data_IF_203479352041
#
_entry.id   IF_203479352041
#
_cell.length_a   1.000
_cell.length_b   1.000
_cell.length_c   1.000
_cell.angle_alpha   90.00
_cell.angle_beta   90.00
_cell.angle_gamma   90.00
#
_symmetry.space_group_name_H-M   'P 1'
#
loop_
_entity.id
_entity.type
_entity.pdbx_description
1 polymer ?
#
# COMPACT_ATOMS: atom_id res chain seq x y z
N UNK A 1 26.44 -14.53 3.88
CA UNK A 1 24.62 -14.65 4.26
C UNK A 1 23.89 -14.22 5.08
N UNK A 2 22.78 -13.74 5.01
CA UNK A 2 22.01 -13.19 6.17
C UNK A 2 20.65 -13.78 6.43
N UNK A 3 20.27 -14.21 7.40
CA UNK A 3 18.92 -14.69 7.74
C UNK A 3 18.62 -15.94 8.24
N UNK A 4 18.15 -17.07 8.47
CA UNK A 4 17.70 -18.03 8.83
C UNK A 4 16.36 -18.97 8.63
N UNK A 5 16.46 -20.06 8.17
CA UNK A 5 15.21 -20.68 7.63
C UNK A 5 14.32 -21.34 9.00
N UNK A 6 14.36 -20.50 10.28
CA UNK A 6 13.22 -20.74 10.95
C UNK A 6 12.28 -19.70 11.62
N UNK A 7 11.21 -20.25 12.01
CA UNK A 7 10.31 -19.36 12.05
C UNK A 7 9.91 -18.30 12.66
N UNK A 8 10.44 -17.78 14.10
CA UNK A 8 11.26 -16.99 14.80
C UNK A 8 13.17 -16.57 14.97
N UNK A 9 13.49 -15.66 14.65
CA UNK A 9 15.18 -15.83 15.04
C UNK A 9 15.02 -15.50 16.63
N UNK A 10 15.61 -16.27 17.71
CA UNK A 10 15.65 -15.43 19.02
C UNK A 10 16.42 -14.68 19.45
N UNK A 11 18.23 -15.06 18.84
CA UNK A 11 19.16 -14.35 18.77
C UNK A 11 19.68 -13.83 17.92
N UNK A 12 20.16 -12.80 17.58
CA UNK A 12 21.03 -11.88 16.17
C UNK A 12 20.04 -10.81 16.28
N UNK A 13 20.84 -10.32 15.51
CA UNK A 13 20.20 -9.01 14.40
C UNK A 13 19.58 -9.68 13.07
N UNK A 14 18.36 -9.37 12.47
CA UNK A 14 17.57 -9.87 11.37
C UNK A 14 18.27 -8.87 10.62
N UNK A 15 19.10 -9.35 9.99
CA UNK A 15 19.66 -8.03 8.56
C UNK A 15 19.08 -8.34 7.50
N UNK A 16 18.70 -9.11 7.09
CA UNK A 16 17.88 -9.61 6.17
C UNK A 16 16.63 -9.05 5.77
N UNK A 17 15.95 -8.23 7.13
CA UNK A 17 14.49 -7.29 6.94
C UNK A 17 15.12 -6.00 6.59
N UNK A 18 16.65 -5.84 6.79
CA UNK A 18 17.11 -4.60 6.29
C UNK A 18 16.68 -3.79 4.86
N UNK A 19 16.97 -5.07 4.09
CA UNK A 19 17.06 -5.03 2.56
C UNK A 19 15.74 -5.04 1.96
N UNK A 20 14.93 -5.71 2.54
CA UNK A 20 13.69 -5.49 1.37
C UNK A 20 13.50 -3.37 1.58
N UNK A 21 12.66 -3.54 0.87
CA UNK A 21 12.51 -2.04 0.46
C UNK A 21 13.84 -1.07 0.89
N UNK A 22 14.72 -1.29 0.79
CA UNK A 22 15.99 -0.18 0.35
C UNK A 22 16.12 -0.04 -1.01
N UNK A 23 15.47 -0.37 -1.86
CA UNK A 23 15.37 0.34 -3.30
C UNK A 23 16.43 -0.10 -3.63
N UNK A 24 17.22 -1.04 -3.42
CA UNK A 24 18.85 -1.30 -3.99
C UNK A 24 20.48 -0.39 -3.29
N UNK A 25 20.02 0.31 -2.20
CA UNK A 25 21.11 1.20 -1.41
C UNK A 25 22.13 0.83 -0.64
N UNK A 26 21.35 -0.20 -0.63
CA UNK A 26 22.23 -0.66 0.84
C UNK A 26 23.27 -2.25 0.26
N UNK A 27 22.86 -3.38 -0.91
CA UNK A 27 23.39 -4.35 -1.14
C UNK A 27 22.71 -4.66 -2.85
N UNK A 28 23.40 -5.68 -3.27
CA UNK A 28 22.71 -6.76 -4.61
C UNK A 28 22.73 -8.06 -3.59
N UNK A 29 21.33 -8.12 -4.22
CA UNK A 29 21.00 -9.32 -4.11
C UNK A 29 20.97 -10.57 -4.81
N UNK A 30 22.16 -11.65 -4.10
CA UNK A 30 22.18 -12.53 -5.37
C UNK A 30 21.10 -13.85 -5.17
N UNK A 31 20.79 -14.02 -4.08
CA UNK A 31 20.05 -15.23 -3.73
C UNK A 31 18.78 -14.23 -2.65
N UNK A 32 17.01 -15.32 -3.01
CA UNK A 32 16.29 -14.77 -1.97
C UNK A 32 15.73 -16.14 -1.73
N UNK A 33 15.27 -16.35 -0.33
CA UNK A 33 14.43 -17.38 0.16
C UNK A 33 13.60 -16.89 1.02
N UNK A 34 11.87 -17.34 0.06
CA UNK A 34 10.81 -16.67 0.83
C UNK A 34 9.97 -17.89 0.94
N UNK A 35 9.65 -17.71 2.62
CA UNK A 35 8.55 -18.67 3.22
C UNK A 35 7.50 -18.18 2.93
N UNK A 36 6.88 -19.16 2.25
CA UNK A 36 5.32 -19.35 1.56
C UNK A 36 4.15 -19.65 2.20
N UNK A 37 2.87 -19.28 2.52
CA UNK A 37 2.19 -19.88 2.46
C UNK A 37 0.90 -20.74 1.98
N UNK A 38 0.04 -21.64 2.46
CA UNK A 38 -0.70 -22.50 1.68
C UNK A 38 -1.47 -21.74 0.73
N UNK A 39 -1.69 -21.99 -0.38
CA UNK A 39 -2.89 -20.96 -1.21
C UNK A 39 -4.36 -21.18 -0.37
N UNK A 40 -5.00 -19.92 0.21
CA UNK A 40 -6.24 -20.38 0.03
C UNK A 40 -7.05 -21.75 0.06
N UNK A 41 -7.65 -22.16 0.27
CA UNK A 41 -9.20 -23.19 -0.54
C UNK A 41 -10.61 -22.29 -0.65
N UNK A 42 -10.55 -20.86 -0.25
CA UNK A 42 -11.84 -20.47 -0.68
C UNK A 42 -11.87 -18.88 -0.50
N UNK A 43 -12.32 -17.77 -1.41
CA UNK A 43 -12.40 -16.58 -1.44
C UNK A 43 -13.94 -16.41 -2.37
N UNK A 44 -13.84 -14.87 -1.88
CA UNK A 44 -14.98 -14.67 -2.36
C UNK A 44 -14.42 -12.90 -2.39
N UNK A 45 -15.53 -12.08 -3.61
CA UNK A 45 -14.99 -10.94 -3.08
C UNK A 45 -16.51 -9.92 -3.44
N UNK A 46 -16.88 -8.90 -2.21
CA UNK A 46 -17.62 -8.27 -2.11
C UNK A 46 -17.58 -6.83 -2.59
N UNK A 47 -18.62 -6.62 -3.32
CA UNK A 47 -18.66 -4.92 -3.75
C UNK A 47 -19.73 -4.33 -2.95
N UNK A 48 -19.62 -2.60 -2.50
CA UNK A 48 -20.76 -2.48 -2.00
C UNK A 48 -20.48 -0.52 -2.48
N UNK A 49 -21.55 0.08 -2.76
CA UNK A 49 -21.41 1.23 -3.40
C UNK A 49 -21.31 2.20 -1.86
N UNK A 50 -20.38 3.06 -1.96
CA UNK A 50 -20.34 4.00 -0.74
C UNK A 50 -19.76 5.01 -1.11
N UNK A 51 -19.81 6.47 -0.35
CA UNK A 51 -18.81 7.01 -0.41
C UNK A 51 -17.61 6.47 0.82
N UNK A 52 -16.39 7.44 -0.13
CA UNK A 52 -15.40 7.34 0.89
C UNK A 52 -14.74 7.12 2.77
N UNK A 53 -15.71 8.34 3.03
CA UNK A 53 -16.05 8.56 4.49
C UNK A 53 -16.32 7.03 5.58
N UNK A 54 -17.56 6.33 4.92
CA UNK A 54 -18.26 5.46 5.07
C UNK A 54 -17.24 4.26 4.73
N UNK A 55 -16.68 4.43 3.91
CA UNK A 55 -15.96 2.98 3.36
C UNK A 55 -14.76 2.90 4.03
N UNK A 56 -13.80 3.70 4.50
CA UNK A 56 -13.08 4.25 5.69
C UNK A 56 -13.74 3.70 6.74
N UNK A 57 -14.53 4.10 7.54
CA UNK A 57 -15.25 3.50 8.58
C UNK A 57 -15.31 2.09 8.68
N UNK A 58 -15.88 1.61 7.37
CA UNK A 58 -16.42 0.42 7.46
C UNK A 58 -15.10 -0.89 7.16
N UNK A 59 -14.30 -0.41 6.35
CA UNK A 59 -13.23 -0.87 6.51
C UNK A 59 -12.62 -1.10 8.02
N UNK A 60 -12.08 0.07 8.96
CA UNK A 60 -11.67 -0.36 9.94
C UNK A 60 -12.78 -1.04 11.19
N UNK A 61 -14.14 -0.95 10.55
CA UNK A 61 -14.88 -1.70 11.72
C UNK A 61 -14.92 -3.38 11.23
N UNK A 62 -14.46 -3.54 10.11
CA UNK A 62 -14.77 -5.00 9.69
C UNK A 62 -12.83 -5.05 10.06
N UNK A 63 -12.12 -4.68 10.19
CA UNK A 63 -10.75 -5.08 10.13
C UNK A 63 -10.72 -5.37 11.80
N UNK A 64 -11.39 -4.61 12.67
CA UNK A 64 -11.21 -4.97 13.94
C UNK A 64 -12.62 -6.22 14.58
N UNK A 65 -12.85 -7.00 13.44
CA UNK A 65 -13.51 -8.05 13.63
C UNK A 65 -12.59 -9.81 13.00
N UNK A 66 -12.76 -10.52 13.61
CA UNK A 66 -12.58 -11.89 13.33
C UNK A 66 -12.84 -12.95 12.09
N UNK A 67 -12.61 -11.43 10.91
CA UNK A 67 -13.38 -12.07 9.42
C UNK A 67 -11.94 -11.90 8.64
N UNK A 68 -11.83 -13.18 7.81
CA UNK A 68 -11.11 -13.59 7.02
C UNK A 68 -10.34 -12.50 5.87
N UNK A 69 -10.57 -11.17 6.12
CA UNK A 69 -9.84 -10.41 5.27
C UNK A 69 -8.81 -10.59 4.25
N UNK A 70 -8.55 -11.16 3.28
CA UNK A 70 -7.34 -10.73 2.73
C UNK A 70 -6.40 -9.12 1.88
N UNK A 71 -7.98 -8.77 1.35
CA UNK A 71 -7.82 -6.85 0.44
C UNK A 71 -8.84 -6.28 0.70
N UNK A 72 -8.64 -4.91 0.24
CA UNK A 72 -9.51 -4.36 0.80
C UNK A 72 -9.17 -3.05 -0.66
N UNK A 73 -9.96 -2.65 -1.31
CA UNK A 73 -9.76 -1.40 -2.48
C UNK A 73 -11.61 -0.45 -2.05
N UNK A 74 -11.52 0.68 -1.94
CA UNK A 74 -12.15 1.85 -2.83
C UNK A 74 -11.57 2.27 -3.72
N UNK A 75 -12.36 2.86 -4.36
CA UNK A 75 -12.63 3.84 -5.81
C UNK A 75 -13.36 4.23 -5.94
N UNK A 76 -13.29 5.62 -6.18
CA UNK A 76 -14.17 6.58 -6.55
C UNK A 76 -13.93 7.97 -6.50
N UNK A 77 -14.67 9.22 -6.35
CA UNK A 77 -14.40 10.64 -6.14
C UNK A 77 -15.15 11.02 -4.59
N UNK A 78 -15.41 12.44 -4.39
CA UNK A 78 -15.64 13.02 -3.34
C UNK A 78 -17.25 12.89 -3.29
N UNK A 79 -17.55 12.31 -3.87
CA UNK A 79 -19.41 12.08 -3.83
C UNK A 79 -19.61 10.67 -4.02
N UNK A 80 -19.09 9.63 -4.43
CA UNK A 80 -19.82 8.48 -5.07
C UNK A 80 -18.02 7.27 -5.15
N UNK A 81 -18.46 5.91 -5.03
CA UNK A 81 -17.38 5.10 -5.42
C UNK A 81 -17.88 3.58 -4.72
N UNK A 82 -17.29 2.74 -4.43
CA UNK A 82 -16.84 1.40 -4.64
C UNK A 82 -16.32 0.73 -3.87
N UNK A 83 -16.90 0.31 -2.40
CA UNK A 83 -15.80 -0.37 -1.71
C UNK A 83 -15.95 -1.99 -2.26
N UNK A 84 -14.36 -2.29 -2.22
CA UNK A 84 -14.38 -4.10 -2.93
C UNK A 84 -13.69 -4.52 -1.81
N UNK A 85 -14.19 -5.81 -1.31
CA UNK A 85 -13.46 -6.27 -0.20
C UNK A 85 -13.52 -7.81 -0.71
N UNK A 86 -11.94 -8.22 -0.03
CA UNK A 86 -11.53 -9.92 -0.71
C UNK A 86 -11.66 -10.62 0.61
N UNK A 87 -12.64 -11.46 0.84
CA UNK A 87 -12.35 -12.45 1.82
C UNK A 87 -11.56 -13.80 1.29
N UNK A 88 -10.65 -14.68 1.94
CA UNK A 88 -9.68 -15.80 1.80
C UNK A 88 -9.59 -16.75 2.70
N UNK A 89 -9.31 -17.94 2.57
CA UNK A 89 -9.16 -18.56 3.94
C UNK A 89 -10.09 -20.15 3.91
N UNK A 90 -10.12 -20.48 5.13
CA UNK A 90 -10.84 -21.99 5.30
C UNK A 90 -12.94 -21.29 5.08
N UNK A 91 -13.27 -22.53 3.69
CA UNK A 91 -14.10 -22.30 3.35
C UNK A 91 -15.72 -21.77 4.30
N UNK A 92 -15.71 -22.37 5.43
CA UNK A 92 -16.72 -22.14 6.69
C UNK A 92 -16.46 -20.74 6.78
N UNK A 93 -15.55 -20.03 7.18
CA UNK A 93 -15.18 -18.63 7.35
C UNK A 93 -15.28 -17.78 6.81
N UNK A 94 -15.07 -18.30 5.36
CA UNK A 94 -15.48 -17.24 3.91
C UNK A 94 -16.55 -16.91 4.03
N UNK A 95 -17.86 -18.24 3.94
CA UNK A 95 -18.71 -18.08 3.69
C UNK A 95 -19.77 -17.69 4.92
N UNK A 96 -19.32 -17.24 5.81
CA UNK A 96 -19.77 -16.65 7.33
C UNK A 96 -19.75 -15.41 7.09
N UNK A 97 -18.59 -14.94 6.35
CA UNK A 97 -17.67 -13.65 6.72
C UNK A 97 -18.88 -13.19 5.37
N UNK A 98 -18.97 -13.52 4.26
CA UNK A 98 -19.52 -13.30 3.46
C UNK A 98 -20.88 -12.86 3.23
N UNK A 99 -21.77 -14.18 4.05
CA UNK A 99 -23.13 -13.52 4.52
C UNK A 99 -23.39 -12.51 5.58
N UNK A 100 -22.67 -12.30 6.39
CA UNK A 100 -22.79 -11.19 7.22
C UNK A 100 -22.24 -9.57 6.55
N UNK A 101 -20.94 -9.63 5.55
CA UNK A 101 -20.82 -8.67 5.06
C UNK A 101 -21.63 -8.12 3.67
N UNK A 102 -22.39 -9.34 3.34
CA UNK A 102 -23.69 -8.96 2.65
C UNK A 102 -25.34 -8.71 3.33
N UNK A 103 -25.32 -8.64 4.50
CA UNK A 103 -26.19 -7.44 5.00
C UNK A 103 -25.99 -5.98 4.78
N UNK A 104 -24.57 -5.48 4.57
CA UNK A 104 -24.57 -4.53 3.88
C UNK A 104 -25.36 -3.92 3.12
N UNK A 105 -26.19 -2.58 2.71
CA UNK A 105 -26.95 -2.31 1.78
C UNK A 105 -26.45 -1.90 0.54
N UNK A 106 -26.31 -2.60 -0.73
CA UNK A 106 -26.55 -2.77 -2.08
C UNK A 106 -24.84 -3.68 -2.28
N UNK A 107 -24.77 -4.44 -0.93
CA UNK A 107 -23.31 -5.51 -0.97
C UNK A 107 -23.98 -6.03 -2.55
N UNK A 108 -22.72 -6.63 -3.16
CA UNK A 108 -23.33 -7.51 -4.12
C UNK A 108 -21.55 -8.50 -4.15
N UNK A 109 -22.17 -10.28 -5.11
CA UNK A 109 -20.72 -11.20 -4.53
C UNK A 109 -20.32 -10.47 -6.48
N UNK A 110 -19.28 -10.24 -6.56
CA UNK A 110 -18.48 -10.35 -7.51
C UNK A 110 -18.34 -11.88 -8.01
N UNK A 111 -18.56 -12.13 -9.83
CA UNK A 111 -18.34 -13.45 -9.91
C UNK A 111 -16.78 -13.61 -9.51
N UNK A 112 -16.64 -15.33 -9.52
CA UNK A 112 -14.83 -15.34 -9.36
C UNK A 112 -14.20 -15.15 -10.43
N UNK A 113 -14.28 -15.49 -11.84
CA UNK A 113 -13.58 -14.94 -13.14
C UNK A 113 -13.54 -13.39 -12.92
N UNK A 114 -14.28 -12.93 -12.56
CA UNK A 114 -14.42 -11.19 -12.33
C UNK A 114 -14.02 -10.56 -11.36
N UNK A 115 -13.90 -11.46 -10.28
CA UNK A 115 -13.09 -10.81 -9.22
C UNK A 115 -11.81 -11.25 -9.38
N UNK A 116 -11.08 -12.54 -9.92
CA UNK A 116 -9.81 -12.61 -10.21
C UNK A 116 -8.62 -11.71 -10.85
N UNK A 117 -10.17 -11.63 -12.00
CA UNK A 117 -9.30 -10.53 -13.22
C UNK A 117 -9.39 -9.03 -11.99
N UNK A 118 -9.99 -8.58 -11.69
CA UNK A 118 -10.20 -7.54 -10.92
C UNK A 118 -8.70 -7.48 -9.93
N UNK A 119 -8.54 -8.32 -8.92
CA UNK A 119 -7.18 -8.55 -7.88
C UNK A 119 -6.13 -8.27 -8.75
N UNK A 120 -5.93 -9.43 -9.84
CA UNK A 120 -4.67 -9.10 -10.97
C UNK A 120 -4.71 -7.64 -11.10
N UNK A 121 -5.69 -6.79 -12.20
CA UNK A 121 -5.86 -5.31 -12.42
C UNK A 121 -5.21 -4.93 -11.22
N UNK A 122 -5.55 -4.66 -9.79
CA UNK A 122 -5.49 -3.75 -8.74
C UNK A 122 -3.83 -4.37 -8.62
N UNK A 123 -3.19 -5.75 -8.24
CA UNK A 123 -1.86 -5.84 -7.93
C UNK A 123 -0.93 -5.41 -9.19
N UNK A 124 -1.17 -5.42 -10.77
CA UNK A 124 -0.46 -4.84 -11.45
C UNK A 124 -0.68 -3.30 -12.07
N UNK A 125 -1.72 -2.59 -11.41
CA UNK A 125 -1.77 -0.77 -11.51
C UNK A 125 -1.89 -0.88 -12.81
N UNK A 126 -3.52 -2.33 -13.41
CA UNK A 126 -3.42 -2.15 -14.53
C UNK A 126 -5.00 -1.57 -15.05
N UNK A 127 -5.59 -0.90 -13.53
CA UNK A 127 -6.94 -0.69 -13.79
C UNK A 127 -7.07 0.96 -14.08
N UNK A 128 -8.36 1.43 -14.60
CA UNK A 128 -8.02 2.68 -15.41
C UNK A 128 -8.10 3.83 -14.37
N UNK A 129 -8.16 3.39 -13.00
CA UNK A 129 -7.57 4.61 -12.12
C UNK A 129 -5.99 4.42 -12.13
N UNK A 130 -5.20 3.33 -12.47
CA UNK A 130 -3.75 3.63 -12.38
C UNK A 130 -3.21 3.98 -13.98
N UNK A 131 -3.91 3.38 -15.15
CA UNK A 131 -2.94 3.83 -16.19
C UNK A 131 -3.58 5.02 -16.67
N UNK A 132 -4.22 5.95 -16.11
CA UNK A 132 -4.96 7.32 -16.29
C UNK A 132 -3.57 8.06 -15.71
N UNK A 133 -2.81 7.52 -14.87
CA UNK A 133 -1.21 8.52 -14.59
C UNK A 133 -0.76 9.50 -15.63
N UNK A 134 -0.82 8.50 -17.09
CA UNK A 134 0.02 9.27 -18.40
C UNK A 134 -0.28 10.62 -18.88
N UNK A 135 -1.75 10.97 -17.99
CA UNK A 135 -2.03 12.33 -18.06
C UNK A 135 -1.94 13.50 -16.76
N UNK A 136 -1.25 12.58 -16.06
CA UNK A 136 -0.93 13.26 -14.51
C UNK A 136 -0.20 12.82 -13.20
N UNK A 137 0.11 13.30 -12.82
CA UNK A 137 1.14 12.75 -11.69
C UNK A 137 0.13 11.45 -10.55
N UNK A 138 1.01 11.07 -9.99
CA UNK A 138 0.24 9.78 -9.29
C UNK A 138 1.11 9.97 -8.06
N UNK A 139 0.09 10.15 -6.71
CA UNK A 139 0.72 10.65 -5.30
C UNK A 139 0.30 8.76 -4.68
N UNK A 140 1.33 8.57 -3.51
CA UNK A 140 1.08 7.79 -2.69
C UNK A 140 1.03 8.09 -1.31
N UNK A 141 0.22 8.09 -0.56
CA UNK A 141 -0.09 8.28 0.70
C UNK A 141 0.22 7.19 1.49
N UNK A 142 0.76 7.10 2.55
CA UNK A 142 0.93 6.33 3.69
C UNK A 142 0.29 7.04 4.64
N UNK A 143 -0.82 6.89 5.50
CA UNK A 143 -1.38 7.38 6.67
C UNK A 143 -1.96 6.40 7.66
N UNK A 144 -2.24 7.04 8.46
CA UNK A 144 -3.28 6.10 9.73
C UNK A 144 -4.36 5.67 8.92
N UNK A 145 -4.64 4.21 9.35
CA UNK A 145 -5.70 3.36 8.25
C UNK A 145 -6.92 4.54 8.93
N UNK A 146 -7.34 4.92 10.23
CA UNK A 146 -8.33 5.64 10.89
C UNK A 146 -8.64 7.36 10.20
N UNK A 147 -7.96 7.72 9.65
CA UNK A 147 -7.45 9.17 9.20
C UNK A 147 -9.14 9.30 8.30
N UNK A 148 -9.64 10.36 8.50
CA UNK A 148 -10.79 10.55 7.67
C UNK A 148 -10.15 11.15 6.00
N UNK A 149 -11.34 11.06 5.02
CA UNK A 149 -10.86 11.26 3.94
C UNK A 149 -9.65 12.76 3.85
N UNK A 150 -9.17 12.34 2.82
CA UNK A 150 -8.26 13.46 2.49
C UNK A 150 -8.99 14.38 1.63
N UNK A 151 -8.49 15.50 1.72
CA UNK A 151 -9.10 16.65 0.87
C UNK A 151 -8.42 16.87 -0.03
N UNK A 152 -8.38 16.04 -1.04
CA UNK A 152 -8.05 15.72 -2.17
C UNK A 152 -9.32 15.98 -3.43
N UNK A 153 -9.05 16.38 -4.84
CA UNK A 153 -10.48 16.30 -5.23
C UNK A 153 -10.16 15.30 -6.37
N UNK A 154 -11.55 14.95 -7.15
CA UNK A 154 -11.29 13.57 -7.86
C UNK A 154 -10.73 12.33 -7.79
N UNK A 155 -10.84 11.30 -8.71
CA UNK A 155 -10.88 10.00 -8.53
C UNK A 155 -9.28 9.97 -7.12
N UNK A 156 -9.80 8.76 -6.28
CA UNK A 156 -9.01 8.38 -5.34
C UNK A 156 -9.05 7.02 -5.33
N UNK A 157 -8.16 5.91 -4.93
CA UNK A 157 -8.33 4.68 -4.74
C UNK A 157 -7.62 4.37 -3.24
N UNK A 158 -8.19 4.11 -2.68
CA UNK A 158 -7.64 3.40 -0.96
C UNK A 158 -7.80 2.26 -1.04
N UNK A 159 -6.56 1.91 0.15
CA UNK A 159 -5.96 0.08 -0.12
C UNK A 159 -5.78 0.06 1.28
N UNK A 160 -5.37 -1.17 1.54
CA UNK A 160 -5.15 -1.83 3.23
C UNK A 160 -5.93 -1.02 4.19
N UNK A 161 -6.91 -1.32 4.39
CA UNK A 161 -8.00 -0.89 5.03
C UNK A 161 -7.96 0.49 5.64
N UNK A 162 -7.57 1.48 4.67
CA UNK A 162 -7.42 2.96 4.95
C UNK A 162 -5.94 3.19 4.83
N UNK A 163 -5.01 2.45 5.29
CA UNK A 163 -3.73 2.98 5.20
C UNK A 163 -3.22 3.34 4.06
N UNK A 164 -3.29 2.75 2.94
CA UNK A 164 -2.66 3.44 1.49
C UNK A 164 -3.34 4.05 0.79
N UNK A 165 -3.49 5.07 0.17
CA UNK A 165 -4.01 5.94 -0.44
C UNK A 165 -3.42 6.55 -1.50
N UNK A 166 -4.17 6.53 -2.90
CA UNK A 166 -3.90 7.00 -4.07
C UNK A 166 -4.56 7.98 -5.11
N UNK A 167 -3.69 9.30 -5.16
CA UNK A 167 -4.49 10.25 -5.64
C UNK A 167 -3.78 10.50 -7.14
N UNK A 168 -4.42 10.93 -8.49
CA UNK A 168 -4.15 11.11 -9.55
C UNK A 168 -4.22 12.65 -9.70
N UNK A 169 -3.25 13.74 -9.75
CA UNK A 169 -3.85 15.00 -10.10
C UNK A 169 -2.59 15.91 -9.65
N UNK A 170 -2.34 16.79 -9.61
CA UNK A 170 -1.24 17.78 -9.58
C UNK A 170 -1.33 18.60 -7.93
N UNK A 171 -0.16 18.31 -7.21
CA UNK A 171 -0.24 18.30 -6.07
C UNK A 171 0.99 19.41 -6.10
N UNK A 172 1.54 19.89 -4.99
CA UNK A 172 2.88 20.50 -4.57
C UNK A 172 3.62 19.46 -3.56
N UNK A 173 4.63 19.49 -3.83
CA UNK A 173 5.61 18.46 -2.62
C UNK A 173 5.21 18.82 -1.32
N UNK A 174 5.79 20.20 -0.66
CA UNK A 174 5.13 20.31 0.54
C UNK A 174 3.75 20.71 0.72
N UNK A 175 2.71 20.14 0.31
CA UNK A 175 1.13 20.58 0.52
C UNK A 175 1.30 19.18 0.76
N UNK A 176 1.76 17.74 -0.34
CA UNK A 176 1.49 16.52 -0.41
C UNK A 176 2.16 15.90 1.21
N UNK A 177 3.31 16.52 1.89
CA UNK A 177 4.11 16.36 2.94
C UNK A 177 3.31 16.68 4.08
N UNK A 178 2.38 17.81 4.71
CA UNK A 178 1.98 18.73 5.36
C UNK A 178 0.92 17.84 5.80
N UNK A 179 0.13 17.48 4.19
CA UNK A 179 -1.13 16.38 4.35
C UNK A 179 -1.06 15.33 4.99
N UNK A 180 0.25 14.62 4.38
CA UNK A 180 0.48 13.63 5.25
C UNK A 180 1.08 13.75 6.90
N UNK A 181 1.09 14.89 7.17
CA UNK A 181 2.29 14.16 8.45
C UNK A 181 0.96 14.88 8.93
N UNK A 182 -0.30 15.44 8.47
CA UNK A 182 -1.41 15.78 9.70
C UNK A 182 -2.17 14.49 10.08
N UNK A 183 -1.52 13.68 9.12
CA UNK A 183 -2.57 12.57 8.87
C UNK A 183 -1.78 10.97 9.87
N UNK A 184 -0.19 11.28 10.45
CA UNK A 184 0.47 10.64 10.78
C UNK A 184 0.98 9.55 9.89
N UNK A 185 1.35 10.20 8.62
CA UNK A 185 1.85 9.56 7.46
C UNK A 185 3.06 10.25 6.68
N UNK A 186 3.26 9.43 5.68
CA UNK A 186 4.13 10.61 4.60
C UNK A 186 3.59 10.30 3.21
N UNK A 187 3.92 11.51 2.26
CA UNK A 187 3.54 11.25 1.03
C UNK A 187 5.02 10.72 -0.06
N UNK A 188 4.61 9.96 -1.26
CA UNK A 188 5.61 9.94 -2.13
C UNK A 188 5.20 10.08 -3.40
N UNK A 189 5.31 10.77 -4.16
CA UNK A 189 5.52 11.08 -5.95
C UNK A 189 5.68 10.04 -6.38
N UNK A 190 4.60 9.07 -6.50
CA UNK A 190 4.85 7.34 -7.11
C UNK A 190 5.34 7.35 -8.66
N UNK A 191 4.43 8.07 -9.24
CA UNK A 191 4.46 8.23 -11.02
C UNK A 191 4.35 10.23 -11.07
N UNK A 192 5.23 10.26 -11.84
CA UNK A 192 4.90 12.04 -12.65
C UNK A 192 5.11 11.86 -14.13
N UNK A 193 4.55 12.52 -14.65
CA UNK A 193 4.75 12.78 -15.83
C UNK A 193 5.98 13.77 -16.33
N UNK A 194 6.18 14.84 -15.59
CA UNK A 194 7.68 15.25 -15.91
C UNK A 194 8.95 14.57 -15.27
N UNK A 195 9.25 13.19 -15.54
CA UNK A 195 10.21 12.53 -15.58
C UNK A 195 11.54 13.29 -15.67
N UNK A 196 12.45 14.07 -14.65
CA UNK A 196 13.62 13.54 -14.74
C UNK A 196 14.33 12.29 -14.54
N UNK A 197 14.76 11.61 -15.25
CA UNK A 197 15.44 10.43 -15.02
C UNK A 197 16.51 10.91 -14.00
N UNK A 198 16.61 11.20 -12.73
CA UNK A 198 17.33 11.13 -11.86
C UNK A 198 16.08 11.80 -10.48
N UNK A 199 15.79 10.69 -9.79
CA UNK A 199 15.53 11.00 -8.31
C UNK A 199 13.80 11.68 -8.03
N UNK A 200 12.83 11.10 -8.88
CA UNK A 200 11.73 11.61 -8.32
C UNK A 200 11.22 11.41 -6.85
N UNK A 201 12.41 9.93 -6.41
CA UNK A 201 12.13 9.81 -4.56
C UNK A 201 13.36 10.24 -3.95
N UNK A 202 14.27 11.45 -4.67
CA UNK A 202 15.29 11.71 -4.39
C UNK A 202 14.40 13.47 -3.26
N UNK A 203 13.25 14.03 -4.29
CA UNK A 203 12.93 15.35 -3.68
C UNK A 203 11.98 15.49 -2.56
N UNK A 204 11.29 13.86 -2.52
CA UNK A 204 10.39 13.73 -1.79
C UNK A 204 10.61 12.97 0.07
N UNK A 205 12.24 12.46 -0.34
CA UNK A 205 13.07 11.55 0.46
C UNK A 205 13.37 11.80 1.77
N UNK A 206 13.98 12.96 1.40
CA UNK A 206 14.52 14.18 2.58
C UNK A 206 13.21 14.56 3.39
N UNK A 207 12.09 14.57 3.23
CA UNK A 207 11.07 14.70 3.93
C UNK A 207 10.25 13.76 4.48
N UNK A 208 10.19 12.47 3.95
CA UNK A 208 9.72 11.23 4.25
C UNK A 208 10.60 10.89 5.59
N UNK A 209 11.64 11.39 5.80
CA UNK A 209 12.62 10.68 7.40
C UNK A 209 11.98 11.87 8.50
N UNK A 210 11.68 11.73 9.19
CA UNK A 210 11.56 12.49 10.38
C UNK A 210 13.19 12.66 11.26
N UNK A 211 13.58 14.10 11.24
CA UNK A 211 15.00 13.83 12.21
C UNK A 211 15.75 13.11 12.66
N UNK A 212 15.06 12.31 13.43
CA UNK A 212 15.58 11.14 14.17
C UNK A 212 16.28 10.12 13.28
N UNK A 213 15.27 9.73 12.30
CA UNK A 213 15.78 8.37 11.54
C UNK A 213 16.76 8.99 10.33
N UNK A 214 16.87 9.88 10.18
CA UNK A 214 18.14 10.55 9.06
C UNK A 214 19.57 10.10 9.17
N UNK A 215 19.78 9.92 10.29
CA UNK A 215 21.59 9.87 10.91
C UNK A 215 21.75 8.05 10.91
N UNK A 216 20.08 7.51 11.20
CA UNK A 216 20.07 6.25 11.60
C UNK A 216 20.24 5.35 9.86
N UNK A 217 19.80 6.01 9.22
CA UNK A 217 19.57 5.18 7.93
C UNK A 217 21.07 6.27 7.35
N UNK A 218 21.92 6.97 7.54
CA UNK A 218 23.25 7.41 7.08
C UNK A 218 24.19 6.55 7.61
N UNK A 219 23.88 6.31 8.84
CA UNK A 219 25.14 5.32 9.46
C UNK A 219 25.04 3.67 8.65
N UNK A 220 23.90 3.57 8.35
CA UNK A 220 23.56 2.00 7.75
C UNK A 220 23.88 2.07 6.20
N UNK A 221 23.81 3.20 5.71
CA UNK A 221 24.62 2.88 3.76
C UNK A 221 25.88 3.27 4.32
N UNK A 222 26.56 4.29 5.17
CA UNK A 222 28.00 3.94 5.32
C UNK A 222 28.66 2.69 5.91
N UNK A 223 28.18 1.82 6.76
CA UNK A 223 28.67 0.59 6.82
C UNK A 223 28.20 -0.39 6.17
N UNK A 224 27.14 -0.41 5.22
CA UNK A 224 26.82 -1.28 4.14
C UNK A 224 27.19 -1.44 2.53
N UNK A 225 27.62 -0.02 2.23
CA UNK A 225 28.13 1.24 1.30
C UNK A 225 29.24 1.75 1.42
N UNK A 226 30.07 1.38 2.16
CA UNK A 226 30.93 2.58 2.35
C UNK A 226 31.45 3.02 1.39
N UNK A 227 32.18 2.38 0.17
CA UNK A 227 32.45 3.15 -1.10
C UNK A 227 31.39 3.37 -1.88
N UNK A 228 30.53 3.83 -1.43
CA UNK A 228 29.15 4.40 -2.47
C UNK A 228 28.88 3.45 -3.54
N UNK A 229 28.92 2.26 -4.00
CA UNK A 229 28.55 2.02 -4.96
C UNK A 229 27.16 1.62 -5.68
N UNK A 230 25.99 1.88 -4.30
CA UNK A 230 24.84 1.66 -4.54
C UNK A 230 24.23 2.39 -4.77
N UNK A 231 24.83 3.88 -4.98
CA UNK A 231 23.81 5.01 -5.06
C UNK A 231 22.99 5.19 -5.88
N UNK A 232 21.95 4.83 -5.96
CA UNK A 232 20.64 4.62 -6.66
C UNK A 232 19.64 5.94 -7.07
N UNK A 233 20.18 7.01 -5.85
CA UNK A 233 19.27 8.32 -6.21
C UNK A 233 18.23 8.03 -5.58
N UNK A 234 17.40 6.68 -5.27
CA UNK A 234 16.10 6.76 -5.11
C UNK A 234 15.82 6.67 -3.46
N UNK A 235 17.17 6.91 -2.88
CA UNK A 235 16.66 7.27 -1.40
C UNK A 235 17.75 8.18 -0.66
N UNK A 236 17.74 9.22 0.11
CA UNK A 236 18.56 9.78 0.23
C UNK A 236 19.47 9.29 1.15
#
# INVERSE_FOLDING_TARGET
SFGGKVMKNVAGYDVSRLLPSSLGTLALLLEVSLKVLPKPVASATIHVPMNQAKAITLMNTWASQPLPLSASTWQGDETSGTLTIRLSGAQAAVRSAQAKLLLTPDAKILDPEMANQFWLMMREQTQDFFINHKQTDLWRFAVNPLSPPLPLPGNQCIEWLGGQRWFLGQLGAEQAKQMALAHGGHATLFKSLNKPNTGVFTQLQDQALTAPLAPIVQRLRSTFDPDSVFQTGRMP
#
